data_IF_813029234817
#
_entry.id   IF_813029234817
#
_cell.length_a   1.000
_cell.length_b   1.000
_cell.length_c   1.000
_cell.angle_alpha   90.00
_cell.angle_beta   90.00
_cell.angle_gamma   90.00
#
_symmetry.space_group_name_H-M   'P 1'
#
loop_
_entity.id
_entity.type
_entity.pdbx_description
1 polymer ?
#
# COMPACT_ATOMS: atom_id res chain seq x y z
N UNK A 1 -11.04 -11.60 -7.18
CA UNK A 1 -10.50 -11.83 -5.57
C UNK A 1 -11.17 -11.72 -4.39
N UNK A 2 -11.55 -12.16 -3.38
CA UNK A 2 -12.31 -11.80 -2.69
C UNK A 2 -11.60 -11.31 -1.29
N UNK A 3 -11.50 -10.01 -0.71
CA UNK A 3 -10.71 -9.17 0.39
C UNK A 3 -11.25 -10.41 1.65
N UNK A 4 -10.50 -10.81 2.78
CA UNK A 4 -10.99 -11.34 3.82
C UNK A 4 -11.00 -9.91 4.78
N UNK A 5 -12.15 -9.99 5.90
CA UNK A 5 -12.16 -8.97 6.77
C UNK A 5 -12.15 -9.37 7.95
N UNK A 6 -11.84 -9.14 8.58
CA UNK A 6 -11.71 -9.27 10.57
C UNK A 6 -11.69 -8.36 11.38
N UNK A 7 -12.52 -8.23 12.60
CA UNK A 7 -12.80 -7.51 13.33
C UNK A 7 -12.53 -8.32 14.52
N UNK A 8 -11.75 -7.44 15.82
CA UNK A 8 -12.09 -7.85 16.93
C UNK A 8 -12.97 -7.17 18.22
N UNK A 9 -12.94 -7.79 19.40
CA UNK A 9 -13.43 -6.88 20.45
C UNK A 9 -12.70 -5.72 20.95
N UNK A 10 -11.54 -5.57 20.66
CA UNK A 10 -10.92 -4.02 20.65
C UNK A 10 -11.45 -2.80 19.79
N UNK A 11 -11.83 -2.97 18.52
CA UNK A 11 -12.46 -2.34 17.23
C UNK A 11 -11.39 -2.41 16.41
N UNK A 12 -10.20 -3.40 16.37
CA UNK A 12 -9.31 -3.08 15.50
C UNK A 12 -9.90 -4.43 14.66
N UNK A 13 -9.76 -3.25 12.85
CA UNK A 13 -10.10 -3.95 11.28
C UNK A 13 -8.98 -4.56 10.67
N UNK A 14 -9.04 -5.89 10.11
CA UNK A 14 -8.25 -5.78 9.45
C UNK A 14 -8.91 -6.69 8.05
N UNK A 15 -8.39 -6.36 6.66
CA UNK A 15 -8.48 -6.78 5.28
C UNK A 15 -6.95 -6.90 5.05
N UNK A 16 -7.66 -8.17 4.07
CA UNK A 16 -6.11 -8.91 3.24
C UNK A 16 -6.61 -8.88 1.71
N UNK A 17 -5.95 -8.47 0.69
CA UNK A 17 -6.42 -9.04 -0.72
C UNK A 17 -4.70 -9.57 -1.04
N UNK A 18 -4.97 -10.30 -2.00
CA UNK A 18 -3.83 -10.80 -2.47
C UNK A 18 -4.09 -10.43 -4.64
N UNK A 19 -3.41 -9.78 -5.24
CA UNK A 19 -3.50 -9.65 -6.29
C UNK A 19 -2.38 -10.03 -7.32
N UNK A 20 -2.54 -10.20 -8.64
CA UNK A 20 -1.21 -10.47 -9.50
C UNK A 20 -0.48 -9.16 -9.64
N UNK A 21 0.87 -9.43 -9.77
CA UNK A 21 1.33 -8.12 -9.39
C UNK A 21 1.21 -7.42 -11.60
N UNK A 22 0.53 -6.63 -11.71
CA UNK A 22 0.13 -6.68 -12.91
C UNK A 22 -0.78 -4.85 -12.91
N UNK A 23 -0.30 -4.32 -13.74
CA UNK A 23 -0.99 -2.78 -13.88
C UNK A 23 -2.29 -3.42 -14.20
N UNK A 24 -3.07 -4.14 -14.77
CA UNK A 24 -4.47 -4.61 -15.36
C UNK A 24 -5.00 -4.80 -13.51
N UNK A 25 -4.07 -5.05 -12.95
CA UNK A 25 -5.08 -5.03 -11.22
C UNK A 25 -4.94 -3.45 -10.40
N UNK A 26 -4.63 -2.87 -10.88
CA UNK A 26 -4.60 -1.27 -10.24
C UNK A 26 -5.51 -0.53 -9.72
N UNK A 27 -6.58 -0.96 -10.65
CA UNK A 27 -7.96 -0.75 -10.49
C UNK A 27 -8.85 -1.28 -9.18
N UNK A 28 -8.55 -2.48 -9.09
CA UNK A 28 -8.84 -3.17 -8.15
C UNK A 28 -7.86 -2.80 -6.99
N UNK A 29 -7.14 -2.28 -6.78
CA UNK A 29 -6.22 -2.32 -5.72
C UNK A 29 -6.95 -0.09 -5.00
N UNK A 30 -6.82 0.24 -5.96
CA UNK A 30 -8.23 1.47 -5.75
C UNK A 30 -9.46 1.26 -5.14
N UNK A 31 -10.20 0.39 -5.59
CA UNK A 31 -11.50 0.15 -5.32
C UNK A 31 -11.13 -0.77 -4.07
N UNK A 32 -10.31 -1.53 -3.62
CA UNK A 32 -10.25 -1.65 -2.50
C UNK A 32 -9.87 -1.16 -1.60
N UNK A 33 -8.66 -0.13 -1.60
CA UNK A 33 -8.13 0.95 -0.68
C UNK A 33 -9.70 1.87 -0.38
N UNK A 34 -10.28 2.43 -1.76
CA UNK A 34 -11.48 3.34 -1.09
C UNK A 34 -12.52 2.87 -0.33
N UNK A 35 -13.27 1.66 -0.73
CA UNK A 35 -13.99 0.86 -0.25
C UNK A 35 -13.68 0.50 1.68
N UNK A 36 -12.43 -0.31 1.45
CA UNK A 36 -12.17 -0.96 3.10
C UNK A 36 -11.74 0.79 3.78
N UNK A 37 -11.19 1.74 3.02
CA UNK A 37 -10.79 3.00 3.60
C UNK A 37 -12.32 3.71 4.21
N UNK A 38 -12.71 3.64 3.73
CA UNK A 38 -14.10 4.28 4.27
C UNK A 38 -15.08 3.61 5.18
N UNK A 39 -14.87 2.04 5.22
CA UNK A 39 -15.62 1.19 6.42
C UNK A 39 -14.60 1.22 7.29
N UNK A 40 -13.41 1.46 7.34
CA UNK A 40 -12.80 2.06 8.42
C UNK A 40 -12.34 3.43 9.20
N UNK A 41 -13.35 4.22 8.38
CA UNK A 41 -12.88 5.17 8.99
C UNK A 41 -12.95 6.69 8.85
N UNK A 42 -12.21 6.57 7.22
CA UNK A 42 -11.85 7.43 6.35
C UNK A 42 -12.99 8.68 5.88
N UNK A 43 -12.72 10.04 6.05
CA UNK A 43 -13.85 10.33 5.13
C UNK A 43 -13.43 10.79 3.98
N UNK A 44 -14.05 11.61 2.98
CA UNK A 44 -14.06 11.31 1.93
C UNK A 44 -12.80 12.02 1.16
N UNK A 45 -11.97 12.84 1.90
CA UNK A 45 -10.71 14.05 1.55
C UNK A 45 -10.29 12.72 2.00
N UNK A 46 -9.93 12.33 3.11
CA UNK A 46 -8.97 11.23 3.75
C UNK A 46 -8.90 9.80 2.34
N UNK A 47 -10.15 8.88 2.25
CA UNK A 47 -9.93 8.38 1.03
C UNK A 47 -9.75 8.76 -0.40
N UNK A 48 -9.84 9.98 -0.33
CA UNK A 48 -9.28 10.43 -1.69
C UNK A 48 -7.76 10.28 -1.42
N UNK A 49 -6.91 10.53 -0.51
CA UNK A 49 -5.08 10.76 -0.72
C UNK A 49 -4.89 9.65 -0.45
N UNK A 50 -5.41 8.79 0.65
CA UNK A 50 -5.27 7.18 0.59
C UNK A 50 -5.12 6.67 -0.52
N UNK A 51 -6.36 6.46 -1.77
CA UNK A 51 -6.52 5.78 -2.68
C UNK A 51 -5.06 6.43 -3.66
N UNK A 52 -5.07 7.84 -3.61
CA UNK A 52 -3.39 8.12 -4.59
C UNK A 52 -2.43 7.34 -3.52
N UNK A 53 -2.30 7.60 -2.73
CA UNK A 53 -1.09 7.24 -1.94
C UNK A 53 -1.16 5.53 -2.36
N UNK A 54 -1.89 4.88 -2.29
CA UNK A 54 -2.02 3.32 -2.77
C UNK A 54 -1.81 3.14 -3.81
N UNK A 55 -2.11 4.12 -4.65
CA UNK A 55 -1.89 3.73 -6.30
C UNK A 55 -0.82 3.61 -5.88
N UNK A 56 0.35 4.56 -5.75
CA UNK A 56 1.60 4.69 -5.72
C UNK A 56 2.52 3.41 -5.76
N UNK A 57 2.12 3.21 -4.23
CA UNK A 57 2.59 2.11 -3.67
C UNK A 57 2.45 0.82 -3.88
N UNK A 58 1.26 0.47 -4.52
CA UNK A 58 0.87 -0.68 -5.87
C UNK A 58 1.51 -0.99 -6.98
N UNK A 59 1.73 -0.13 -7.30
CA UNK A 59 2.56 0.81 -8.69
C UNK A 59 3.93 0.51 -8.87
N UNK A 60 4.83 0.42 -7.71
CA UNK A 60 5.80 0.02 -7.60
C UNK A 60 6.11 -1.15 -7.33
N UNK A 61 4.95 -1.40 -6.09
CA UNK A 61 5.18 -3.00 -5.74
C UNK A 61 5.05 -3.93 -6.97
N UNK A 62 4.35 -3.66 -8.23
CA UNK A 62 4.10 -4.41 -9.62
C UNK A 62 5.41 -4.18 -10.21
N UNK A 63 5.88 -3.05 -10.02
CA UNK A 63 7.46 -2.83 -10.62
C UNK A 63 8.49 -4.19 -10.23
N UNK A 64 8.38 -4.15 -9.21
CA UNK A 64 9.34 -4.92 -8.46
C UNK A 64 8.89 -6.39 -8.40
N UNK A 65 7.20 -6.69 -7.88
CA UNK A 65 6.84 -8.14 -8.34
C UNK A 65 6.98 -8.50 -9.55
N UNK A 66 7.01 -8.08 -10.34
CA UNK A 66 7.43 -8.70 -11.78
C UNK A 66 8.25 -9.50 -12.05
N UNK A 67 9.27 -9.47 -11.05
CA UNK A 67 10.39 -10.32 -11.41
C UNK A 67 10.20 -11.48 -10.16
N UNK A 68 9.18 -11.69 -10.00
CA UNK A 68 8.45 -12.67 -8.80
C UNK A 68 7.85 -13.69 -10.25
N UNK A 69 8.33 -15.31 -9.86
CA UNK A 69 7.67 -16.07 -10.92
C UNK A 69 6.54 -16.39 -10.59
N UNK A 70 5.89 -16.45 -8.89
CA UNK A 70 4.35 -16.24 -8.92
C UNK A 70 3.72 -14.93 -8.80
N UNK A 71 4.69 -13.46 -9.42
CA UNK A 71 3.70 -12.64 -10.07
C UNK A 71 2.75 -11.89 -9.09
N UNK A 72 2.59 -12.12 -7.71
CA UNK A 72 1.71 -11.82 -6.77
C UNK A 72 2.21 -10.61 -5.69
N UNK A 73 1.59 -9.71 -5.36
CA UNK A 73 1.51 -8.75 -4.24
C UNK A 73 0.22 -8.92 -3.01
N UNK A 74 1.17 -9.01 -2.12
CA UNK A 74 -0.01 -8.49 -1.30
C UNK A 74 -0.69 -7.15 -0.51
N UNK A 75 -1.79 -7.32 -0.42
CA UNK A 75 -2.37 -5.85 0.21
C UNK A 75 -3.10 -6.52 1.96
N UNK A 76 -2.92 -5.33 2.51
CA UNK A 76 -3.70 -5.40 3.77
C UNK A 76 -4.13 -3.93 4.17
N UNK A 77 -4.93 -3.64 4.77
CA UNK A 77 -5.44 -2.54 5.48
C UNK A 77 -5.85 -3.15 7.22
N UNK A 78 -5.28 -2.31 7.91
CA UNK A 78 -5.61 -2.37 9.30
C UNK A 78 -6.22 -1.08 9.73
N UNK A 79 -6.59 -1.21 10.83
CA UNK A 79 -7.46 0.05 11.53
C UNK A 79 -7.61 -0.13 12.86
N UNK A 80 -6.70 0.36 13.55
CA UNK A 80 -6.93 0.67 15.04
C UNK A 80 -8.00 2.25 15.20
N UNK A 81 -7.93 2.25 16.61
CA UNK A 81 -8.82 3.64 17.43
C UNK A 81 -8.06 5.08 16.58
N UNK A 82 -7.03 4.94 16.05
CA UNK A 82 -6.52 6.47 15.41
C UNK A 82 -6.15 6.02 14.11
N UNK A 83 -5.88 5.00 13.43
CA UNK A 83 -5.01 4.87 12.55
C UNK A 83 -6.09 4.38 11.83
N UNK A 84 -5.67 4.12 9.90
CA UNK A 84 -5.78 3.19 8.84
C UNK A 84 -4.41 3.13 8.30
N UNK A 85 -3.77 1.79 8.35
CA UNK A 85 -2.99 1.49 7.72
C UNK A 85 -2.58 0.84 6.20
N UNK A 86 -2.24 0.70 5.29
CA UNK A 86 -2.44 -0.02 4.22
C UNK A 86 -0.90 -0.28 3.91
N UNK A 87 -0.56 -1.85 3.93
CA UNK A 87 0.55 -2.08 3.47
C UNK A 87 0.25 -3.24 2.40
N UNK A 88 1.52 -2.86 1.42
CA UNK A 88 1.46 -3.86 0.32
C UNK A 88 3.18 -4.71 0.01
N UNK A 89 2.97 -5.83 0.02
CA UNK A 89 4.30 -6.37 0.11
C UNK A 89 3.98 -7.40 -1.19
N UNK A 90 5.58 -6.75 -1.71
CA UNK A 90 6.02 -7.87 -2.95
C UNK A 90 7.22 -8.70 -2.44
N UNK A 91 7.05 -9.49 -3.67
CA UNK A 91 7.85 -10.88 -3.29
C UNK A 91 9.19 -11.01 -4.79
N UNK A 92 9.48 -9.87 -4.74
CA UNK A 92 10.44 -9.67 -5.78
C UNK A 92 12.20 -9.59 -5.31
N UNK A 93 13.30 -9.19 -6.08
CA UNK A 93 14.32 -9.23 -5.52
C UNK A 93 14.69 -6.98 -5.51
N UNK A 94 14.33 -6.87 -4.52
CA UNK A 94 14.66 -5.18 -4.45
C UNK A 94 16.19 -4.94 -4.56
N UNK A 95 16.55 -4.63 -6.02
CA UNK A 95 17.64 -3.56 -6.09
C UNK A 95 17.03 -2.56 -5.44
N UNK A 96 17.96 -1.58 -4.05
CA UNK A 96 17.93 -0.55 -3.47
C UNK A 96 17.96 0.35 -4.09
N UNK A 97 17.44 0.69 -4.52
CA UNK A 97 17.51 2.65 -5.64
C UNK A 97 18.39 3.03 -4.76
N UNK A 98 19.76 3.46 -5.91
CA UNK A 98 20.96 4.10 -5.47
C UNK A 98 20.38 5.35 -4.54
N UNK A 99 20.61 5.37 -3.46
CA UNK A 99 19.95 6.76 -3.06
C UNK A 99 20.88 7.94 -3.43
N UNK A 100 21.93 7.58 -4.17
CA UNK A 100 22.88 8.85 -4.81
C UNK A 100 22.33 9.41 -6.22
N UNK A 101 21.16 8.53 -6.22
CA UNK A 101 20.58 8.80 -7.74
C UNK A 101 20.32 10.55 -7.85
N UNK A 102 19.98 11.21 -9.12
CA UNK A 102 19.28 12.35 -9.41
C UNK A 102 17.94 12.42 -8.17
N UNK A 103 17.49 13.47 -7.49
CA UNK A 103 16.04 13.82 -6.69
C UNK A 103 15.08 13.36 -7.71
N UNK A 104 15.09 13.34 -9.16
CA UNK A 104 14.61 13.18 -9.75
C UNK A 104 13.80 12.07 -10.42
N UNK A 105 14.67 10.85 -9.93
CA UNK A 105 14.12 9.23 -10.14
C UNK A 105 12.57 9.35 -9.42
N UNK A 106 12.44 8.21 -10.23
CA UNK A 106 10.82 7.91 -10.29
C UNK A 106 10.26 7.52 -8.71
N UNK A 107 11.44 6.61 -7.96
CA UNK A 107 11.66 6.69 -6.89
C UNK A 107 11.25 7.45 -5.75
N UNK A 108 12.24 8.62 -5.95
CA UNK A 108 12.49 9.40 -4.72
C UNK A 108 10.83 10.12 -5.48
N UNK A 109 10.08 10.53 -6.25
CA UNK A 109 9.11 11.42 -6.67
C UNK A 109 7.96 10.32 -6.01
N UNK A 110 7.32 9.34 -6.21
CA UNK A 110 6.76 8.13 -5.46
C UNK A 110 6.82 8.46 -3.87
N UNK A 111 7.73 7.91 -3.08
CA UNK A 111 7.79 8.62 -1.78
C UNK A 111 7.64 9.75 -1.39
N UNK A 112 8.09 10.86 -1.76
CA UNK A 112 7.61 12.22 -1.82
C UNK A 112 5.81 12.35 -1.92
N UNK A 113 5.33 11.76 -2.50
CA UNK A 113 4.17 11.70 -3.18
C UNK A 113 3.17 10.58 -1.94
N UNK A 114 3.50 10.24 -1.62
CA UNK A 114 3.01 9.04 -0.39
C UNK A 114 3.10 9.94 0.71
N UNK A 115 4.15 10.65 0.98
CA UNK A 115 4.63 11.57 2.21
C UNK A 115 3.42 12.74 2.49
N UNK A 116 3.55 12.88 1.15
CA UNK A 116 2.58 14.27 1.57
C UNK A 116 0.65 14.23 1.03
N UNK A 117 0.67 12.68 1.21
CA UNK A 117 -0.86 11.92 0.91
C UNK A 117 -0.79 11.33 2.53
N UNK A 118 -0.03 10.89 2.90
CA UNK A 118 -0.50 10.18 4.34
C UNK A 118 0.19 10.60 5.49
N UNK A 119 0.28 10.52 6.98
CA UNK A 119 0.81 11.05 7.95
C UNK A 119 1.89 9.94 7.47
N UNK A 120 1.96 8.91 7.82
CA UNK A 120 3.46 7.95 7.86
C UNK A 120 3.45 7.51 6.35
N UNK A 121 4.77 6.83 6.22
CA UNK A 121 5.05 6.05 4.98
C UNK A 121 6.27 5.26 6.06
N UNK A 122 6.36 3.94 5.51
CA UNK A 122 7.44 3.00 6.17
C UNK A 122 7.76 2.36 5.19
N UNK A 123 8.98 2.11 4.96
CA UNK A 123 9.55 1.17 3.72
C UNK A 123 10.58 -0.09 4.33
N UNK A 124 10.05 -1.20 4.68
CA UNK A 124 10.97 -2.35 5.08
C UNK A 124 11.33 -3.31 3.89
N UNK A 125 12.88 -3.45 3.65
CA UNK A 125 13.13 -4.33 2.70
C UNK A 125 13.68 -5.41 3.86
N UNK A 126 13.13 -6.35 3.07
CA UNK A 126 13.76 -8.18 3.35
C UNK A 126 14.67 -8.84 2.38
N UNK A 127 15.13 -9.87 2.58
CA UNK A 127 15.75 -10.89 1.75
C UNK A 127 14.96 -11.58 0.47
N UNK A 128 13.44 -11.85 1.28
CA UNK A 128 12.39 -12.46 0.30
C UNK A 128 11.32 -10.90 -0.41
N UNK A 129 11.90 -10.03 -0.36
CA UNK A 129 10.77 -9.14 -0.38
C UNK A 129 10.52 -7.48 -0.21
N UNK A 130 9.83 -6.62 -0.15
CA UNK A 130 9.75 -5.11 0.53
C UNK A 130 8.45 -5.20 0.65
N UNK A 131 8.46 -4.16 1.90
CA UNK A 131 6.78 -3.89 2.51
C UNK A 131 6.65 -2.60 2.25
N UNK A 132 5.60 -1.90 1.94
CA UNK A 132 5.47 -0.60 2.26
C UNK A 132 4.40 -0.04 2.97
N UNK A 133 3.91 0.63 3.91
CA UNK A 133 3.30 0.68 4.82
C UNK A 133 2.97 2.07 5.08
N UNK A 134 1.77 2.62 4.79
CA UNK A 134 1.35 3.93 4.45
C UNK A 134 -0.09 4.14 6.12
N UNK A 135 0.19 4.71 6.71
CA UNK A 135 -0.58 5.61 7.70
C UNK A 135 -1.54 6.31 7.97
N UNK A 136 -2.83 7.17 7.49
CA UNK A 136 -3.48 7.69 7.67
C UNK A 136 -4.15 8.30 9.01
N UNK A 137 -4.56 9.46 9.49
CA UNK A 137 -5.03 9.03 10.70
C UNK A 137 -6.39 9.21 10.89
N UNK A 138 -7.10 8.75 11.31
CA UNK A 138 -8.93 8.66 10.79
C UNK A 138 -9.47 9.62 11.51
N UNK A 139 -10.42 10.48 10.94
CA UNK A 139 -11.23 11.76 10.99
C UNK A 139 -12.72 11.59 11.43
#
# INVERSE_FOLDING_TARGET
MAASEQHDAAGRAESELHLPARRSELSAARKYAGDVGAEFGLDADGCYDFVLAVNEAVTNAIRHGASDERGLIHLSIVADGERVTFSVRDFGSFVMPVMDGPVNSDHGRGLAMMAGLVDEVQLEIQPGGTTVRLSKVRT
#
